data_IF_750517411330
#
_entry.id   IF_750517411330
#
_cell.length_a   1.000
_cell.length_b   1.000
_cell.length_c   1.000
_cell.angle_alpha   90.00
_cell.angle_beta   90.00
_cell.angle_gamma   90.00
#
_symmetry.space_group_name_H-M   'P 1'
#
loop_
_entity.id
_entity.type
_entity.pdbx_description
1 polymer ?
#
# COMPACT_ATOMS: atom_id res chain seq x y z
N UNK A 1 57.59 -25.57 10.79
CA UNK A 1 57.42 -26.27 11.55
C UNK A 1 55.86 -26.02 11.46
N UNK A 2 55.12 -27.45 11.21
CA UNK A 2 53.90 -27.04 10.98
C UNK A 2 53.06 -27.21 12.63
N UNK A 3 52.42 -26.43 12.92
CA UNK A 3 51.72 -26.58 13.70
C UNK A 3 50.73 -27.81 13.88
N UNK A 4 50.49 -28.84 14.50
CA UNK A 4 49.05 -29.65 13.90
C UNK A 4 48.11 -29.18 15.52
N UNK A 5 47.36 -28.73 14.43
CA UNK A 5 46.07 -28.34 14.86
C UNK A 5 45.53 -29.35 16.28
N UNK A 6 45.38 -29.45 17.37
CA UNK A 6 45.00 -30.07 18.56
C UNK A 6 43.53 -30.56 18.13
N UNK A 7 43.23 -31.95 18.17
CA UNK A 7 41.94 -32.54 17.90
C UNK A 7 40.93 -31.68 18.56
N UNK A 8 41.01 -30.81 19.86
CA UNK A 8 40.18 -29.81 20.43
C UNK A 8 39.59 -28.38 19.52
N UNK A 9 40.99 -28.43 18.50
CA UNK A 9 40.47 -27.00 17.29
C UNK A 9 39.76 -27.39 16.64
N UNK A 10 40.03 -29.09 16.01
CA UNK A 10 38.88 -29.47 14.99
C UNK A 10 37.86 -29.66 15.36
N UNK A 11 37.39 -30.22 16.91
CA UNK A 11 36.28 -30.18 16.96
C UNK A 11 35.87 -29.10 17.10
N UNK A 12 36.18 -28.16 17.86
CA UNK A 12 35.29 -26.83 18.02
C UNK A 12 35.26 -26.08 16.39
N UNK A 13 36.26 -26.34 15.68
CA UNK A 13 35.63 -25.39 14.24
C UNK A 13 34.76 -26.26 13.43
N UNK A 14 34.86 -27.60 13.60
CA UNK A 14 33.21 -28.39 13.14
C UNK A 14 31.98 -28.11 14.00
N UNK A 15 31.83 -27.84 15.48
CA UNK A 15 30.84 -27.59 15.89
C UNK A 15 30.38 -26.43 15.19
N UNK A 16 31.40 -24.70 15.51
CA UNK A 16 30.72 -23.82 14.77
C UNK A 16 30.27 -23.85 13.75
N UNK A 17 31.00 -24.77 12.70
CA UNK A 17 30.17 -24.89 11.44
C UNK A 17 28.82 -25.51 11.37
N UNK A 18 28.92 -26.42 12.10
CA UNK A 18 27.30 -27.15 12.28
C UNK A 18 26.53 -26.01 12.76
N UNK A 19 26.72 -25.33 13.69
CA UNK A 19 25.99 -24.03 14.29
C UNK A 19 25.59 -23.00 13.07
N UNK A 20 26.59 -22.47 12.62
CA UNK A 20 26.19 -21.79 11.08
C UNK A 20 25.90 -22.03 10.27
N UNK A 21 25.43 -23.78 9.70
CA UNK A 21 24.93 -24.05 8.96
C UNK A 21 23.35 -24.29 9.24
N UNK A 22 23.19 -25.01 10.83
CA UNK A 22 21.87 -24.82 11.36
C UNK A 22 20.86 -23.32 11.27
N UNK A 23 21.78 -22.41 11.87
CA UNK A 23 21.23 -21.14 11.94
C UNK A 23 20.73 -20.84 10.43
N UNK A 24 21.75 -20.88 9.29
CA UNK A 24 21.07 -20.22 7.86
C UNK A 24 19.96 -21.45 7.20
N UNK A 25 19.88 -22.66 7.62
CA UNK A 25 18.75 -23.10 7.33
C UNK A 25 17.34 -22.72 8.15
N UNK A 26 17.22 -22.56 9.34
CA UNK A 26 16.17 -22.29 10.47
C UNK A 26 15.92 -20.50 9.58
N UNK A 27 16.98 -19.80 9.48
CA UNK A 27 16.58 -18.71 8.81
C UNK A 27 15.60 -18.69 7.74
N UNK A 28 16.51 -19.12 6.88
CA UNK A 28 15.26 -20.02 5.53
C UNK A 28 14.01 -20.06 5.34
N UNK A 29 14.24 -21.49 6.21
CA UNK A 29 12.38 -21.66 7.09
C UNK A 29 11.78 -20.82 7.65
N UNK A 30 12.26 -20.02 8.36
CA UNK A 30 11.54 -18.46 8.48
C UNK A 30 11.12 -17.94 7.53
N UNK A 31 12.41 -17.28 6.63
CA UNK A 31 11.53 -16.20 5.60
C UNK A 31 10.77 -17.03 4.66
N UNK A 32 10.62 -18.27 4.49
CA UNK A 32 10.03 -18.81 3.44
C UNK A 32 8.55 -18.86 4.38
N UNK A 33 8.37 -19.17 6.19
CA UNK A 33 7.32 -18.79 6.30
C UNK A 33 6.47 -17.76 6.58
N UNK A 34 7.38 -16.58 6.49
CA UNK A 34 6.99 -15.43 6.73
C UNK A 34 6.45 -15.29 5.47
N UNK A 35 7.41 -15.08 4.22
CA UNK A 35 6.81 -15.31 2.75
C UNK A 35 5.26 -15.64 2.54
N UNK A 36 5.05 -17.25 3.50
CA UNK A 36 4.06 -17.52 2.66
C UNK A 36 2.77 -17.04 3.60
N UNK A 37 2.99 -16.55 4.71
CA UNK A 37 1.59 -15.46 5.36
C UNK A 37 1.95 -14.27 4.65
N UNK A 38 2.55 -13.69 4.59
CA UNK A 38 2.66 -12.31 3.31
C UNK A 38 2.08 -12.75 2.17
N UNK A 39 2.07 -14.24 1.44
CA UNK A 39 1.15 -13.85 0.43
C UNK A 39 -0.16 -14.32 0.73
N UNK A 40 -0.32 -15.09 1.72
CA UNK A 40 -1.95 -15.44 2.68
C UNK A 40 -2.60 -14.26 2.78
N UNK A 41 -1.83 -13.37 2.98
CA UNK A 41 -1.89 -11.85 3.57
C UNK A 41 -2.74 -10.88 2.24
N UNK A 42 -2.09 -11.17 1.56
CA UNK A 42 -2.37 -10.79 -0.07
C UNK A 42 -3.46 -11.61 -0.54
N UNK A 43 -3.81 -12.81 -0.71
CA UNK A 43 -4.55 -13.63 -0.70
C UNK A 43 -6.03 -13.09 -0.19
N UNK A 44 -5.48 -12.97 0.95
CA UNK A 44 -6.93 -12.37 2.05
C UNK A 44 -7.62 -10.77 1.14
N UNK A 45 -6.33 -9.87 0.90
CA UNK A 45 -6.39 -8.53 -0.10
C UNK A 45 -7.18 -8.90 -1.48
N UNK A 46 -6.85 -10.06 -2.26
CA UNK A 46 -7.26 -10.54 -3.18
C UNK A 46 -8.70 -10.83 -3.45
N UNK A 47 -9.23 -11.28 -2.53
CA UNK A 47 -10.87 -11.71 -2.36
C UNK A 47 -12.05 -10.50 -1.66
N UNK A 48 -11.03 -9.89 -1.87
CA UNK A 48 -12.68 -8.50 -1.42
C UNK A 48 -12.81 -8.59 -2.62
N UNK A 49 -14.66 -8.37 -2.58
CA UNK A 49 -15.54 -8.10 -3.80
C UNK A 49 -15.01 -6.70 -4.35
N UNK A 50 -15.10 -6.84 -5.64
CA UNK A 50 -15.23 -5.17 -6.14
C UNK A 50 -15.26 -3.85 -5.92
N UNK A 51 -16.66 -4.19 -5.23
CA UNK A 51 -17.77 -3.37 -4.41
C UNK A 51 -17.10 -2.10 -3.64
N UNK A 52 -16.14 -3.18 -2.70
CA UNK A 52 -15.51 -3.01 -1.63
C UNK A 52 -14.27 -2.49 -1.64
N UNK A 53 -13.73 -2.83 -3.08
CA UNK A 53 -12.55 -2.37 -3.74
C UNK A 53 -12.56 -0.20 -3.59
N UNK A 54 -13.54 -0.67 -4.56
CA UNK A 54 -14.10 0.75 -5.30
C UNK A 54 -14.42 1.67 -3.59
N UNK A 55 -15.23 1.38 -3.00
CA UNK A 55 -15.73 1.88 -1.84
C UNK A 55 -14.62 2.53 -1.12
N UNK A 56 -13.65 1.79 -0.94
CA UNK A 56 -12.70 2.04 -0.08
C UNK A 56 -11.57 2.67 -0.85
N UNK A 57 -11.83 2.94 -2.31
CA UNK A 57 -10.90 3.31 -2.85
C UNK A 57 -11.34 4.94 -3.03
N UNK A 58 -12.69 5.06 -3.05
CA UNK A 58 -13.48 6.41 -2.72
C UNK A 58 -13.22 7.03 -1.34
N UNK A 59 -13.33 6.27 -0.43
CA UNK A 59 -13.36 6.88 0.83
C UNK A 59 -12.21 7.34 1.38
N UNK A 60 -11.07 6.68 0.70
CA UNK A 60 -9.24 7.19 1.01
C UNK A 60 -9.10 8.43 -0.30
N UNK A 61 -9.75 8.73 -1.06
CA UNK A 61 -9.21 9.72 -2.16
C UNK A 61 -8.79 10.67 -2.11
N UNK A 62 -9.57 11.83 -0.73
CA UNK A 62 -8.65 12.82 -0.27
C UNK A 62 -6.80 12.43 0.37
N UNK A 63 -7.24 11.25 1.06
CA UNK A 63 -5.93 10.99 1.78
C UNK A 63 -5.37 10.13 0.78
N UNK A 64 -5.41 9.66 -0.96
CA UNK A 64 -4.04 9.72 -2.08
C UNK A 64 -4.10 10.54 -2.04
N UNK A 65 -4.54 11.97 -2.32
CA UNK A 65 -3.79 13.74 -3.18
C UNK A 65 -3.29 13.86 -1.84
N UNK A 66 -3.17 13.65 -0.60
CA UNK A 66 -2.67 14.32 0.24
C UNK A 66 -1.35 13.35 0.58
N UNK A 67 -1.49 11.98 0.32
CA UNK A 67 -0.01 11.46 0.34
C UNK A 67 0.71 11.79 -0.97
N UNK A 68 0.45 12.16 -2.29
CA UNK A 68 1.14 12.65 -3.11
C UNK A 68 1.64 13.81 -2.70
N UNK A 69 0.96 14.59 -2.03
CA UNK A 69 1.63 16.20 -1.25
C UNK A 69 3.15 15.87 -0.85
N UNK A 70 2.47 14.84 0.32
CA UNK A 70 3.89 14.29 1.33
C UNK A 70 4.91 13.93 0.92
N UNK A 71 4.31 13.03 -0.42
CA UNK A 71 5.96 12.70 -1.22
C UNK A 71 6.94 13.87 -2.11
N UNK A 72 5.80 14.37 -2.55
CA UNK A 72 7.04 15.76 -3.11
C UNK A 72 7.59 16.48 -2.01
N UNK A 73 6.75 16.02 -0.46
CA UNK A 73 7.76 17.40 0.65
C UNK A 73 8.83 16.74 1.04
N UNK A 74 8.29 15.29 0.88
CA UNK A 74 9.75 14.04 1.52
C UNK A 74 10.55 14.09 -0.27
N UNK A 75 10.50 14.43 -1.02
CA UNK A 75 11.56 14.35 -2.05
C UNK A 75 11.88 15.47 -1.98
N UNK A 76 11.84 17.07 -1.58
CA UNK A 76 12.38 18.06 -1.40
C UNK A 76 13.24 18.28 -0.39
N UNK A 77 12.72 17.62 0.87
CA UNK A 77 13.56 17.48 1.90
C UNK A 77 14.59 16.81 1.66
N UNK A 78 14.39 15.81 0.84
CA UNK A 78 15.54 14.74 0.81
C UNK A 78 16.74 15.50 -0.44
N UNK A 79 16.41 16.15 -1.10
CA UNK A 79 17.18 17.10 -1.93
C UNK A 79 17.89 17.95 -1.36
N UNK A 80 17.28 18.90 -0.17
CA UNK A 80 17.78 19.97 0.60
C UNK A 80 18.40 20.13 1.56
N UNK A 81 18.25 18.46 2.34
CA UNK A 81 18.52 18.01 3.66
C UNK A 81 19.82 16.96 3.25
N UNK A 82 19.93 15.94 2.28
CA UNK A 82 20.00 14.70 2.25
C UNK A 82 19.28 13.69 2.96
N UNK A 83 20.09 12.51 3.22
CA UNK A 83 20.21 11.92 4.10
C UNK A 83 19.72 12.15 5.86
N UNK A 84 18.87 12.16 6.62
CA UNK A 84 18.78 12.56 7.68
C UNK A 84 19.39 11.51 8.77
N UNK A 85 20.21 11.69 9.61
CA UNK A 85 21.03 11.16 10.45
C UNK A 85 20.28 10.14 11.21
N UNK A 86 19.79 8.72 10.84
CA UNK A 86 19.39 8.10 11.70
C UNK A 86 19.71 7.67 13.24
N UNK A 87 19.16 7.55 14.27
CA UNK A 87 20.19 7.64 15.63
C UNK A 87 20.58 6.03 15.25
N UNK A 88 21.95 5.91 16.17
CA UNK A 88 22.70 4.48 15.86
C UNK A 88 22.36 3.19 16.05
N UNK A 89 20.76 3.72 16.77
CA UNK A 89 20.13 2.00 16.57
C UNK A 89 19.41 1.63 15.73
N UNK A 90 19.06 2.04 14.94
CA UNK A 90 18.16 1.80 13.20
C UNK A 90 19.16 1.68 12.47
N UNK A 91 20.82 2.16 12.51
CA UNK A 91 21.58 2.18 11.00
C UNK A 91 22.27 0.58 11.32
N UNK A 92 22.29 -0.02 12.68
CA UNK A 92 22.68 -1.36 12.96
C UNK A 92 22.10 -2.34 11.55
N UNK A 93 20.60 -2.20 11.36
CA UNK A 93 19.88 -3.23 10.64
C UNK A 93 19.74 -2.90 9.30
N UNK A 94 20.80 -1.46 8.48
CA UNK A 94 20.55 -1.36 7.61
C UNK A 94 21.68 -1.81 7.04
N UNK A 95 22.79 -2.19 7.43
CA UNK A 95 24.44 -2.31 7.54
C UNK A 95 24.88 -3.36 6.66
N UNK A 96 23.57 -4.55 6.78
CA UNK A 96 23.84 -6.11 6.15
C UNK A 96 24.64 -5.73 4.89
N UNK A 97 24.24 -5.05 3.65
CA UNK A 97 24.61 -4.41 2.40
C UNK A 97 26.04 -3.07 2.38
N UNK A 98 26.98 -3.00 2.27
CA UNK A 98 27.65 -1.96 2.53
C UNK A 98 26.93 -0.76 0.85
N UNK A 99 26.42 -0.65 0.92
CA UNK A 99 25.74 0.38 0.03
C UNK A 99 26.54 1.92 0.33
N UNK A 100 26.92 3.04 -0.32
CA UNK A 100 27.64 4.41 0.05
C UNK A 100 26.57 5.12 0.55
N UNK A 101 26.45 6.53 1.22
CA UNK A 101 25.82 7.23 1.41
C UNK A 101 24.73 7.50 0.07
N UNK A 102 25.65 7.99 -0.75
CA UNK A 102 25.19 8.44 -2.42
C UNK A 102 24.25 7.06 -2.72
N UNK A 103 24.54 5.72 -2.65
CA UNK A 103 23.62 4.93 -3.10
C UNK A 103 22.50 4.87 -2.19
N UNK A 104 22.63 4.98 -1.19
CA UNK A 104 20.98 4.97 -0.25
C UNK A 104 20.52 6.27 -0.45
N UNK A 105 20.91 7.52 -0.78
CA UNK A 105 20.15 8.86 -1.26
C UNK A 105 19.72 8.50 -2.36
N UNK A 106 19.91 7.24 -3.55
CA UNK A 106 19.02 7.10 -4.87
C UNK A 106 18.56 6.71 -4.69
N UNK A 107 18.42 5.30 -4.14
CA UNK A 107 17.19 4.52 -4.10
C UNK A 107 16.64 4.87 -3.07
N UNK A 108 16.40 5.99 -2.51
CA UNK A 108 15.30 6.52 -1.35
C UNK A 108 14.76 7.36 -2.13
N UNK A 109 15.52 7.97 -2.97
CA UNK A 109 14.57 8.97 -3.88
C UNK A 109 13.62 8.59 -5.45
N UNK A 110 14.48 7.65 -5.63
CA UNK A 110 13.90 6.89 -6.62
C UNK A 110 12.92 5.72 -6.06
N UNK A 111 12.84 5.38 -4.69
CA UNK A 111 11.69 4.78 -4.19
C UNK A 111 10.62 5.73 -4.08
N UNK A 112 10.46 6.63 -3.26
CA UNK A 112 9.73 8.16 -3.22
C UNK A 112 9.27 8.84 -4.80
N UNK A 113 9.96 8.94 -5.69
CA UNK A 113 9.57 8.69 -6.94
C UNK A 113 8.62 7.76 -7.25
N UNK A 114 9.01 6.51 -7.41
CA UNK A 114 8.09 5.92 -7.78
C UNK A 114 7.13 5.16 -6.99
N UNK A 115 6.67 5.61 -5.30
CA UNK A 115 5.34 5.57 -4.71
C UNK A 115 4.64 6.64 -4.76
N UNK A 116 5.27 7.64 -5.21
CA UNK A 116 4.15 8.87 -5.95
C UNK A 116 3.70 8.91 -6.89
N UNK A 117 4.68 7.98 -8.27
CA UNK A 117 4.06 7.85 -9.21
C UNK A 117 3.16 6.70 -9.31
N UNK A 118 2.92 5.42 -8.56
CA UNK A 118 1.89 4.60 -8.53
C UNK A 118 0.74 5.35 -8.06
N UNK A 119 0.78 6.21 -7.25
CA UNK A 119 -0.09 6.53 -6.25
C UNK A 119 -1.10 7.97 -7.56
N UNK A 120 -0.45 8.58 -8.28
CA UNK A 120 -0.62 9.31 -9.36
C UNK A 120 -1.57 8.71 -10.14
N UNK A 121 -0.96 7.49 -10.67
CA UNK A 121 -1.70 6.54 -11.72
C UNK A 121 -2.69 6.27 -10.68
N UNK A 122 -2.73 6.05 -9.75
CA UNK A 122 -4.36 5.22 -8.84
C UNK A 122 -5.00 6.30 -9.01
N UNK A 123 -5.13 7.45 -8.85
CA UNK A 123 -5.84 9.02 -8.38
C UNK A 123 -6.20 9.38 -10.07
N UNK A 124 -5.47 9.08 -10.80
CA UNK A 124 -6.20 9.39 -12.29
C UNK A 124 -7.18 8.13 -12.81
N UNK A 125 -6.96 7.18 -12.56
CA UNK A 125 -7.77 6.41 -12.80
C UNK A 125 -9.37 6.49 -12.03
N UNK A 126 -9.12 6.92 -10.53
CA UNK A 126 -10.29 7.04 -10.10
C UNK A 126 -10.99 8.42 -10.48
N UNK A 127 -10.32 9.29 -11.05
CA UNK A 127 -10.52 10.63 -11.57
C UNK A 127 -11.57 10.89 -12.83
N UNK A 128 -10.92 9.43 -13.95
CA UNK A 128 -11.42 9.80 -15.17
C UNK A 128 -12.74 8.42 -14.97
N UNK A 129 -12.58 7.49 -13.77
CA UNK A 129 -14.41 6.83 -13.57
C UNK A 129 -15.02 7.64 -13.43
N UNK A 130 -15.05 8.37 -12.34
CA UNK A 130 -15.87 9.21 -11.67
C UNK A 130 -16.21 10.64 -12.73
N UNK A 131 -15.33 10.82 -13.56
CA UNK A 131 -15.38 12.29 -14.62
C UNK A 131 -16.83 11.19 -15.77
N UNK A 132 -16.49 9.83 -15.86
CA UNK A 132 -17.90 9.28 -16.50
C UNK A 132 -19.21 8.92 -16.31
N UNK A 133 -19.13 9.42 -14.69
CA UNK A 133 -20.47 8.86 -14.07
C UNK A 133 -20.84 10.72 -13.31
N UNK A 134 -20.01 11.84 -13.78
CA UNK A 134 -20.38 13.02 -13.28
C UNK A 134 -21.44 13.80 -13.64
N UNK A 135 -22.02 13.59 -14.62
CA UNK A 135 -23.80 14.11 -15.15
C UNK A 135 -24.50 13.45 -15.02
N UNK A 136 -24.82 12.30 -13.86
CA UNK A 136 -25.54 11.65 -13.53
C UNK A 136 -26.25 12.35 -12.35
N UNK A 137 -27.70 12.02 -12.56
CA UNK A 137 -28.57 13.03 -11.34
C UNK A 137 -28.39 12.70 -9.79
N UNK A 138 -27.49 11.66 -9.71
CA UNK A 138 -27.39 11.03 -8.17
C UNK A 138 -26.02 10.74 -8.18
N UNK A 139 -25.10 11.75 -9.04
CA UNK A 139 -23.76 12.12 -8.30
C UNK A 139 -23.62 12.28 -7.40
N UNK A 140 -24.04 13.46 -6.80
CA UNK A 140 -23.98 14.10 -5.48
C UNK A 140 -24.16 13.29 -4.23
N UNK A 141 -24.51 11.91 -4.47
CA UNK A 141 -24.35 10.97 -3.20
C UNK A 141 -22.91 10.39 -3.15
N UNK A 142 -22.36 9.93 -4.41
CA UNK A 142 -20.49 9.95 -4.47
C UNK A 142 -20.23 11.12 -4.21
N UNK A 143 -20.49 12.18 -4.17
CA UNK A 143 -19.56 13.28 -3.82
C UNK A 143 -19.97 14.09 -2.06
N UNK A 144 -21.09 13.63 -1.77
CA UNK A 144 -20.96 14.00 -0.02
C UNK A 144 -20.96 13.00 1.11
N UNK A 145 -20.84 11.28 0.48
CA UNK A 145 -20.50 10.32 1.02
C UNK A 145 -19.13 9.88 1.26
N UNK A 146 -18.20 10.18 -0.01
CA UNK A 146 -17.16 9.77 -0.66
C UNK A 146 -15.99 10.93 -0.65
N UNK A 147 -16.24 12.03 -1.26
CA UNK A 147 -15.08 12.57 -2.05
C UNK A 147 -15.06 14.01 -1.51
N UNK A 148 -15.94 14.62 -0.26
CA UNK A 148 -15.81 15.70 0.29
C UNK A 148 -14.86 15.32 1.32
N UNK A 149 -14.36 16.64 1.97
CA UNK A 149 -13.47 16.29 3.06
C UNK A 149 -13.85 15.81 4.35
N UNK A 150 -12.87 15.34 5.39
CA UNK A 150 -14.07 14.00 6.41
C UNK A 150 -14.44 14.71 7.16
N UNK A 151 -14.11 16.14 7.70
CA UNK A 151 -15.41 16.91 8.56
C UNK A 151 -16.50 16.74 7.46
N UNK A 152 -16.77 17.19 6.46
CA UNK A 152 -18.21 17.68 5.38
C UNK A 152 -18.70 16.07 4.61
N UNK A 153 -18.38 14.86 5.24
CA UNK A 153 -18.58 13.76 4.67
C UNK A 153 -20.12 13.02 5.26
N UNK A 154 -20.58 13.01 4.76
CA UNK A 154 -22.23 12.14 5.17
C UNK A 154 -21.92 10.72 5.40
N UNK A 155 -22.13 10.48 6.76
CA UNK A 155 -22.18 9.23 6.59
C UNK A 155 -23.04 8.09 6.39
N UNK A 156 -24.48 8.97 6.91
CA UNK A 156 -25.50 7.40 6.72
C UNK A 156 -26.52 8.06 5.54
N UNK A 157 -27.19 7.08 5.24
CA UNK A 157 -28.08 7.23 4.01
C UNK A 157 -29.39 8.26 4.24
N UNK A 158 -29.60 7.99 5.40
CA UNK A 158 -30.47 8.87 6.10
C UNK A 158 -30.28 10.36 5.62
N UNK A 159 -29.26 10.61 6.35
CA UNK A 159 -28.79 12.34 6.34
C UNK A 159 -28.42 12.52 5.09
N UNK A 160 -28.47 11.62 4.03
CA UNK A 160 -27.58 12.03 2.82
C UNK A 160 -29.19 11.98 1.92
N UNK A 161 -30.40 11.53 2.09
CA UNK A 161 -32.19 11.53 1.43
C UNK A 161 -32.35 12.98 2.52
N UNK A 162 -31.97 13.69 3.67
CA UNK A 162 -32.51 14.87 3.94
C UNK A 162 -32.08 16.08 3.40
N UNK A 163 -30.26 15.67 3.39
CA UNK A 163 -30.11 16.76 2.29
C UNK A 163 -30.11 17.09 0.72
N UNK A 164 -30.37 15.26 0.35
CA UNK A 164 -30.87 15.71 -1.06
C UNK A 164 -32.31 15.48 -1.28
N UNK A 165 -33.39 15.65 -0.50
CA UNK A 165 -34.37 15.54 -0.72
C UNK A 165 -34.69 14.62 -0.96
N UNK A 166 -34.67 13.36 -0.25
CA UNK A 166 -34.85 11.74 -1.39
C UNK A 166 -34.93 10.73 -0.39
N UNK A 167 -35.78 9.64 -0.59
CA UNK A 167 -36.19 8.65 0.44
C UNK A 167 -34.71 7.92 0.60
N UNK A 168 -34.62 7.09 1.84
CA UNK A 168 -33.13 6.31 2.20
C UNK A 168 -33.35 5.21 0.95
N UNK A 169 -34.36 4.41 0.37
CA UNK A 169 -34.02 3.73 -0.85
C UNK A 169 -34.04 4.11 -1.71
N UNK A 170 -34.28 5.15 -2.11
CA UNK A 170 -33.88 5.74 -3.62
C UNK A 170 -32.41 6.16 -3.39
N UNK A 171 -31.68 6.62 -2.26
CA UNK A 171 -30.20 6.89 -2.02
C UNK A 171 -29.56 5.62 -1.99
N UNK A 172 -29.81 4.40 -1.81
CA UNK A 172 -29.20 3.30 -0.94
C UNK A 172 -28.82 2.42 -2.55
N UNK A 173 -30.22 2.47 -3.05
CA UNK A 173 -30.31 2.06 -4.78
C UNK A 173 -29.41 2.56 -5.68
N UNK A 174 -29.63 4.21 -5.78
CA UNK A 174 -28.74 5.04 -6.84
C UNK A 174 -27.04 4.78 -6.24
N UNK A 175 -27.19 4.91 -5.49
CA UNK A 175 -25.28 5.07 -4.25
C UNK A 175 -25.04 3.08 -5.23
N UNK A 176 -25.48 2.01 -5.01
CA UNK A 176 -25.30 0.49 -5.23
C UNK A 176 -25.05 0.80 -7.18
N UNK A 177 -25.63 1.03 -7.50
CA UNK A 177 -25.73 1.56 -9.11
C UNK A 177 -24.82 2.27 -9.78
N UNK A 178 -24.17 3.56 -8.80
CA UNK A 178 -23.00 4.28 -9.53
C UNK A 178 -22.02 3.36 -8.68
N UNK A 179 -21.81 2.93 -7.74
CA UNK A 179 -20.58 2.28 -7.10
C UNK A 179 -20.62 0.82 -8.03
N UNK A 180 -21.19 0.27 -8.35
CA UNK A 180 -21.15 -0.66 -9.69
C UNK A 180 -20.67 -0.27 -10.65
N UNK A 181 -21.28 0.42 -11.04
CA UNK A 181 -20.76 0.94 -12.57
C UNK A 181 -19.30 2.02 -12.80
N UNK A 182 -19.12 2.14 -11.33
CA UNK A 182 -17.55 2.51 -11.19
C UNK A 182 -16.59 0.67 -11.33
N UNK A 183 -17.26 0.12 -10.56
CA UNK A 183 -16.73 -1.37 -10.90
C UNK A 183 -15.97 -1.89 -11.79
N UNK A 184 -16.86 -1.25 -12.78
CA UNK A 184 -17.08 -1.88 -14.04
C UNK A 184 -16.06 -0.99 -14.99
N UNK A 185 -15.46 0.16 -14.63
CA UNK A 185 -14.61 0.98 -15.84
C UNK A 185 -13.23 0.44 -14.40
N UNK A 186 -13.55 0.82 -13.29
CA UNK A 186 -12.06 0.46 -12.26
C UNK A 186 -11.42 -1.10 -12.54
N UNK A 187 -11.95 -1.69 -12.88
CA UNK A 187 -11.96 -3.43 -12.31
C UNK A 187 -12.82 -4.02 -14.05
N UNK A 188 -12.37 -3.56 -14.83
CA UNK A 188 -13.23 -4.49 -15.93
C UNK A 188 -13.18 -6.04 -15.86
N UNK A 189 -12.37 -6.66 -15.17
CA UNK A 189 -12.20 -8.02 -14.76
C UNK A 189 -13.09 -8.70 -14.27
N UNK A 190 -13.62 -7.57 -13.47
CA UNK A 190 -15.12 -7.97 -12.44
C UNK A 190 -16.19 -8.69 -13.32
N UNK A 191 -16.06 -8.33 -14.69
CA UNK A 191 -17.44 -8.98 -15.86
C UNK A 191 -17.15 -10.41 -16.19
N UNK A 192 -15.66 -10.82 -15.64
CA UNK A 192 -15.22 -12.47 -16.08
C UNK A 192 -16.06 -13.00 -14.79
N UNK A 193 -16.29 -12.90 -14.19
CA UNK A 193 -17.07 -13.65 -12.87
C UNK A 193 -18.51 -13.61 -12.83
N UNK A 194 -18.69 -12.67 -14.06
CA UNK A 194 -20.73 -12.57 -14.17
C UNK A 194 -20.82 -13.85 -14.93
N UNK A 195 -20.18 -14.32 -15.71
CA UNK A 195 -20.56 -15.29 -17.33
C UNK A 195 -19.93 -16.47 -16.19
#
# INVERSE_FOLDING_TARGET
MSKEKSNIDIINENVKKTIENTIEDKSIDIAMEVVKVLNASNKIKKDMPYYKRVELLLYNYENLKEAIKQKEEDIKELEIFGLREKSKSIVMYCTAKGNSKEDRYTDLKEKYSYEKLETERMLRRIDNALNKIKDDKYFNIIKYKYLNKEEDKVNTDDELGEILNKDRTTILRNRNRLINKLVTILFPESIKHII
#
